data_IF_528808886168
#
_entry.id   IF_528808886168
#
_cell.length_a   1.000
_cell.length_b   1.000
_cell.length_c   1.000
_cell.angle_alpha   90.00
_cell.angle_beta   90.00
_cell.angle_gamma   90.00
#
_symmetry.space_group_name_H-M   'P 1'
#
loop_
_entity.id
_entity.type
_entity.pdbx_description
1 polymer ?
#
# COMPACT_ATOMS: atom_id res chain seq x y z
N UNK A 1 12.31 16.38 12.33
CA UNK A 1 11.53 14.92 11.94
C UNK A 1 11.76 13.92 12.72
N UNK A 2 11.26 12.53 12.51
CA UNK A 2 11.86 11.79 13.57
C UNK A 2 11.29 10.44 11.85
N UNK A 3 12.31 9.27 12.33
CA UNK A 3 12.16 8.54 11.14
C UNK A 3 11.28 7.07 11.84
N UNK A 4 10.61 6.88 11.46
CA UNK A 4 10.11 5.23 11.20
C UNK A 4 10.11 4.55 11.13
N UNK A 5 10.86 3.57 11.12
CA UNK A 5 10.99 2.04 10.79
C UNK A 5 9.68 1.35 10.43
N UNK A 6 8.98 1.15 9.43
CA UNK A 6 7.78 1.02 8.80
C UNK A 6 8.43 -0.62 7.97
N UNK A 7 8.52 -1.49 8.10
CA UNK A 7 8.73 -2.75 7.17
C UNK A 7 7.20 -3.42 6.60
N UNK A 8 7.75 -4.11 5.54
CA UNK A 8 6.91 -4.69 4.92
C UNK A 8 6.37 -4.39 3.67
N UNK A 9 6.71 -2.91 2.56
CA UNK A 9 6.91 -3.00 1.41
C UNK A 9 7.99 -3.15 0.89
N UNK A 10 9.11 -2.83 1.97
CA UNK A 10 10.31 -3.69 1.69
C UNK A 10 10.74 -3.97 3.15
N UNK A 11 12.07 -4.74 3.55
CA UNK A 11 12.08 -4.92 5.20
C UNK A 11 12.81 -3.82 5.62
N UNK A 12 13.45 -2.83 4.64
CA UNK A 12 13.92 -1.29 5.03
C UNK A 12 13.35 -0.26 4.96
N UNK A 13 11.54 -0.24 5.29
CA UNK A 13 11.24 0.47 4.62
C UNK A 13 11.18 1.65 6.11
N UNK A 14 11.05 2.91 5.37
CA UNK A 14 10.94 4.15 6.57
C UNK A 14 10.23 5.17 6.24
N UNK A 15 8.94 5.67 7.18
CA UNK A 15 8.17 7.02 7.11
C UNK A 15 8.82 7.90 7.71
N UNK A 16 8.99 9.24 7.31
CA UNK A 16 9.26 10.31 8.10
C UNK A 16 7.76 10.83 8.61
N UNK A 17 7.64 11.49 10.26
CA UNK A 17 6.76 12.34 10.59
C UNK A 17 7.52 13.48 10.89
N UNK A 18 6.90 14.70 10.50
CA UNK A 18 7.02 15.90 10.95
C UNK A 18 6.12 16.38 12.34
N UNK A 19 7.15 17.09 13.20
CA UNK A 19 5.79 16.98 14.46
C UNK A 19 5.04 18.07 14.57
N UNK A 20 5.59 19.11 14.15
CA UNK A 20 4.60 20.43 14.42
C UNK A 20 3.47 20.31 13.48
N UNK A 21 3.46 19.65 12.40
CA UNK A 21 1.97 19.78 11.50
C UNK A 21 1.70 18.24 12.12
N UNK A 22 1.86 17.25 12.69
CA UNK A 22 1.63 15.70 12.76
C UNK A 22 1.64 15.21 11.07
N UNK A 23 2.58 16.08 10.38
CA UNK A 23 2.57 15.50 8.82
C UNK A 23 3.47 14.15 8.60
N UNK A 24 2.73 12.69 8.19
CA UNK A 24 3.52 11.64 7.84
C UNK A 24 4.02 11.61 6.03
N UNK A 25 5.65 11.71 5.77
CA UNK A 25 5.95 11.30 4.49
C UNK A 25 5.74 9.35 4.90
N UNK A 26 4.90 9.29 3.66
CA UNK A 26 4.90 7.64 3.91
C UNK A 26 5.53 6.47 3.21
N UNK A 27 6.39 7.41 1.95
CA UNK A 27 6.94 6.84 0.65
C UNK A 27 5.73 5.71 0.34
N UNK A 28 6.25 4.81 0.01
CA UNK A 28 5.20 3.39 -0.40
C UNK A 28 4.90 2.27 0.32
N UNK A 29 5.32 3.02 1.82
CA UNK A 29 4.53 2.50 2.80
C UNK A 29 3.20 1.90 3.57
N UNK A 30 2.77 3.39 3.05
CA UNK A 30 0.93 3.32 3.11
C UNK A 30 0.15 3.17 2.20
N UNK A 31 0.36 2.78 0.67
CA UNK A 31 0.49 2.02 -0.48
C UNK A 31 0.20 3.09 -1.79
N UNK A 32 -0.25 2.66 -2.66
CA UNK A 32 -0.50 4.10 -4.33
C UNK A 32 -1.91 4.42 -3.84
N UNK A 33 -1.73 5.63 -3.45
CA UNK A 33 -3.05 6.63 -3.67
C UNK A 33 -3.60 7.10 -5.02
N UNK A 34 -4.66 6.96 -4.95
CA UNK A 34 -5.17 7.64 -6.62
C UNK A 34 -6.09 8.01 -6.14
N UNK A 35 -6.00 9.45 -6.24
CA UNK A 35 -7.00 10.81 -5.74
C UNK A 35 -8.62 10.97 -6.23
N UNK A 36 -8.13 10.18 -7.75
CA UNK A 36 -9.42 10.35 -8.54
C UNK A 36 -10.46 9.48 -7.44
N UNK A 37 -10.23 8.20 -7.29
CA UNK A 37 -11.13 7.12 -6.45
C UNK A 37 -10.72 7.30 -4.79
N UNK A 38 -9.99 8.05 -4.37
CA UNK A 38 -9.95 7.87 -3.25
C UNK A 38 -9.42 6.71 -2.61
N UNK A 39 -9.20 5.82 -3.81
CA UNK A 39 -8.31 3.65 -3.36
C UNK A 39 -6.80 4.14 -2.87
N UNK A 40 -6.40 2.90 -2.30
CA UNK A 40 -4.98 2.77 -1.78
C UNK A 40 -4.69 1.84 -2.10
N UNK A 41 -3.95 1.45 -2.91
CA UNK A 41 -3.06 -0.11 -3.45
C UNK A 41 -1.90 -0.38 -2.40
N UNK A 42 -2.25 -1.54 -2.04
CA UNK A 42 -0.75 -2.62 -1.32
C UNK A 42 0.13 -2.10 -2.60
N UNK A 43 1.22 -1.83 -2.17
CA UNK A 43 2.29 -1.34 -2.85
C UNK A 43 3.33 -2.76 -3.04
N UNK A 44 3.09 -4.04 -3.42
CA UNK A 44 3.42 -5.44 -3.04
C UNK A 44 4.40 -5.81 -4.25
N UNK A 45 5.22 -5.23 -4.48
CA UNK A 45 6.65 -5.61 -5.34
C UNK A 45 7.62 -6.50 -4.78
N UNK A 46 7.68 -7.85 -5.59
CA UNK A 46 8.28 -8.51 -5.68
C UNK A 46 10.06 -8.20 -5.58
N UNK A 47 11.22 -9.03 -4.24
CA UNK A 47 10.73 -10.22 -3.62
C UNK A 47 10.27 -9.46 -2.01
N UNK A 48 10.76 -8.17 -2.25
CA UNK A 48 10.68 -7.71 -0.71
C UNK A 48 9.45 -7.43 0.44
N UNK A 49 7.87 -6.87 -0.85
CA UNK A 49 6.65 -7.55 -0.09
C UNK A 49 6.41 -8.56 1.10
N UNK A 50 6.27 -8.17 2.39
CA UNK A 50 5.87 -8.71 3.69
C UNK A 50 4.52 -8.76 3.89
N UNK A 51 3.48 -9.11 4.17
CA UNK A 51 2.48 -8.88 4.18
C UNK A 51 2.10 -8.68 5.75
N UNK A 52 2.53 -9.41 6.62
CA UNK A 52 2.17 -9.32 8.05
C UNK A 52 3.51 -8.02 8.28
N UNK A 53 4.07 -7.61 8.04
CA UNK A 53 4.81 -6.68 8.28
C UNK A 53 4.20 -5.26 8.17
N UNK A 54 4.10 -5.31 6.74
CA UNK A 54 2.94 -4.36 5.88
C UNK A 54 1.66 -3.94 6.82
N UNK A 55 0.84 -4.77 6.88
CA UNK A 55 0.07 -4.97 8.18
C UNK A 55 0.23 -3.92 9.44
N UNK A 56 0.84 -4.56 10.05
CA UNK A 56 1.47 -4.31 11.71
C UNK A 56 2.40 -2.07 10.98
N UNK A 57 2.71 -2.17 10.06
CA UNK A 57 3.29 -1.00 9.75
C UNK A 57 2.18 -0.38 9.55
N UNK A 58 0.87 -0.56 8.59
CA UNK A 58 -0.28 0.54 8.27
C UNK A 58 -1.07 0.58 9.79
N UNK A 59 -1.05 -0.66 10.58
CA UNK A 59 -2.04 -0.43 11.98
C UNK A 59 -1.55 0.68 12.84
N UNK A 60 -0.20 0.48 12.65
CA UNK A 60 1.09 1.16 13.73
C UNK A 60 0.61 3.10 12.96
N UNK A 61 0.55 3.08 11.92
CA UNK A 61 0.18 4.41 11.04
C UNK A 61 -1.21 4.62 11.41
N UNK A 62 -2.02 3.94 11.55
CA UNK A 62 -3.36 4.51 11.96
C UNK A 62 -3.40 5.25 13.57
N UNK A 63 -2.38 3.92 14.46
CA UNK A 63 -2.35 4.84 15.98
C UNK A 63 -1.55 6.25 15.84
N UNK A 64 -0.98 6.46 15.04
CA UNK A 64 -0.12 7.89 15.04
C UNK A 64 -1.37 8.63 14.76
N UNK A 65 -2.36 8.23 14.11
CA UNK A 65 -3.31 9.85 13.87
C UNK A 65 -3.54 10.42 13.00
N UNK A 66 -1.83 10.75 12.49
CA UNK A 66 -1.52 11.96 11.63
C UNK A 66 -2.51 12.74 11.30
N UNK A 67 -2.27 13.94 10.52
CA UNK A 67 -3.10 15.34 10.58
C UNK A 67 -3.21 15.59 8.84
N UNK A 68 -1.72 14.78 8.59
CA UNK A 68 -1.61 14.97 7.29
C UNK A 68 -0.74 13.72 6.82
N UNK A 69 -1.15 13.18 6.00
CA UNK A 69 -0.41 11.71 5.07
C UNK A 69 0.25 12.73 3.87
N UNK A 70 1.51 12.21 3.36
CA UNK A 70 1.91 12.16 2.38
C UNK A 70 2.81 11.18 1.10
N UNK A 71 2.33 10.90 -0.01
CA UNK A 71 2.20 9.59 -0.76
C UNK A 71 3.55 10.28 -1.48
N UNK A 72 4.36 9.37 -1.97
CA UNK A 72 4.94 9.71 -2.87
C UNK A 72 4.56 9.74 -4.55
N UNK A 73 3.20 9.54 -4.84
CA UNK A 73 2.76 9.39 -5.57
C UNK A 73 1.12 10.91 -5.35
N UNK A 74 1.02 11.71 -6.38
CA UNK A 74 -0.08 12.07 -6.56
C UNK A 74 -0.61 13.38 -5.26
N UNK A 75 0.14 13.42 -4.12
CA UNK A 75 0.08 14.22 -3.09
C UNK A 75 0.01 14.00 -1.92
N UNK A 76 -0.60 15.17 -1.42
CA UNK A 76 -1.11 14.52 0.46
C UNK A 76 -2.51 14.69 0.46
N UNK A 77 -2.92 14.16 1.67
CA UNK A 77 -4.47 13.79 2.11
C UNK A 77 -4.12 14.96 3.36
N UNK A 78 -5.19 15.12 3.63
CA UNK A 78 -5.35 16.12 5.48
C UNK A 78 -6.51 16.17 5.61
N UNK A 79 -6.52 16.17 7.35
CA UNK A 79 -7.85 16.62 7.97
C UNK A 79 -8.68 15.05 8.14
N UNK A 80 -9.83 15.11 8.00
CA UNK A 80 -10.81 14.05 8.44
C UNK A 80 -10.62 12.80 7.24
N UNK A 81 -10.03 13.38 6.27
CA UNK A 81 -9.80 12.19 4.82
C UNK A 81 -8.55 11.41 5.14
N UNK A 82 -8.01 12.01 6.20
CA UNK A 82 -6.58 10.46 6.83
C UNK A 82 -7.38 9.55 7.14
N UNK A 83 -8.21 9.57 8.24
CA UNK A 83 -8.53 8.07 8.69
C UNK A 83 -9.48 7.52 7.40
N UNK A 84 -10.20 7.97 6.60
CA UNK A 84 -11.17 7.46 5.32
C UNK A 84 -9.72 6.69 4.67
N UNK A 85 -8.97 7.50 4.65
CA UNK A 85 -7.77 6.73 2.83
C UNK A 85 -7.19 5.75 4.07
N UNK A 86 -6.66 5.80 5.08
CA UNK A 86 -5.96 4.76 5.99
C UNK A 86 -6.84 3.31 6.20
N UNK A 87 -8.45 3.76 6.79
CA UNK A 87 -8.95 2.48 6.45
C UNK A 87 -9.05 1.58 5.36
N UNK A 88 -9.52 2.38 4.59
CA UNK A 88 -9.74 2.09 2.80
C UNK A 88 -7.99 1.20 2.63
N UNK A 89 -6.97 1.70 3.08
CA UNK A 89 -5.96 1.13 2.72
C UNK A 89 -5.83 -0.55 3.46
N UNK A 90 -5.81 -0.14 4.86
CA UNK A 90 -6.63 -1.23 5.08
C UNK A 90 -7.85 -2.55 5.14
N UNK A 91 -8.86 -1.84 4.38
CA UNK A 91 -9.74 -2.47 3.87
C UNK A 91 -9.70 -3.41 2.96
N UNK A 92 -8.81 -2.67 1.60
CA UNK A 92 -8.28 -3.04 0.19
C UNK A 92 -7.02 -4.03 0.85
N UNK A 93 -5.85 -3.99 1.75
CA UNK A 93 -4.95 -4.89 1.91
C UNK A 93 -5.40 -6.14 2.53
N UNK A 94 -6.51 -6.53 2.83
CA UNK A 94 -7.16 -7.26 3.68
C UNK A 94 -8.49 -8.41 2.61
N UNK A 95 -8.65 -7.09 1.83
CA UNK A 95 -9.78 -7.90 0.52
C UNK A 95 -8.36 -8.29 -0.28
N UNK A 96 -7.46 -7.79 -0.35
CA UNK A 96 -6.72 -8.64 -1.43
C UNK A 96 -5.69 -9.94 -0.76
N UNK A 97 -5.66 -9.99 0.08
CA UNK A 97 -5.11 -11.41 0.90
C UNK A 97 -6.52 -12.37 0.98
N UNK A 98 -8.01 -12.19 1.28
CA UNK A 98 -8.95 -12.89 1.11
C UNK A 98 -9.32 -13.38 -0.95
N UNK A 99 -9.20 -12.78 -1.24
CA UNK A 99 -9.03 -12.76 -2.78
C UNK A 99 -8.24 -13.63 -3.54
N UNK A 100 -7.10 -13.12 -3.21
CA UNK A 100 -5.97 -13.52 -3.90
C UNK A 100 -5.49 -14.98 -2.61
N UNK A 101 -5.68 -15.59 -1.41
CA UNK A 101 -6.14 -17.20 -1.10
C UNK A 101 -6.53 -17.84 -1.76
N UNK A 102 -7.83 -17.27 -2.24
CA UNK A 102 -8.39 -17.73 -3.51
C UNK A 102 -8.07 -18.20 -4.63
N UNK A 103 -7.08 -17.08 -4.90
CA UNK A 103 -6.30 -17.23 -6.79
C UNK A 103 -7.79 -16.37 -7.64
N UNK A 104 -8.46 -15.50 -6.39
CA UNK A 104 -9.42 -14.65 -7.25
C UNK A 104 -8.86 -13.31 -8.50
N UNK A 105 -7.75 -13.68 -9.11
CA UNK A 105 -7.09 -12.51 -9.66
C UNK A 105 -7.50 -11.92 -10.28
N UNK A 106 -9.00 -11.98 -11.10
CA UNK A 106 -9.52 -12.08 -12.12
C UNK A 106 -9.97 -9.95 -11.00
N UNK A 107 -10.57 -10.53 -10.07
CA UNK A 107 -11.51 -9.71 -9.44
C UNK A 107 -10.23 -8.31 -8.66
N UNK A 108 -9.40 -8.86 -8.51
CA UNK A 108 -8.42 -7.33 -8.61
C UNK A 108 -7.58 -6.83 -9.86
N UNK A 109 -7.64 -7.24 -10.78
CA UNK A 109 -7.70 -6.72 -11.98
C UNK A 109 -8.53 -6.30 -12.68
N UNK A 110 -10.08 -6.35 -12.69
CA UNK A 110 -11.48 -5.94 -12.55
C UNK A 110 -11.64 -4.67 -11.67
N UNK A 111 -11.43 -4.73 -10.58
CA UNK A 111 -11.65 -3.23 -9.61
C UNK A 111 -10.64 -2.58 -9.82
N UNK A 112 -9.20 -2.59 -9.69
CA UNK A 112 -7.92 -2.26 -9.53
C UNK A 112 -7.02 -1.56 -10.81
N UNK A 113 -7.09 -2.12 -11.71
CA UNK A 113 -6.10 -1.96 -13.11
C UNK A 113 -6.96 -0.72 -13.53
N UNK A 114 -8.12 -0.08 -13.02
CA UNK A 114 -8.53 1.41 -13.51
C UNK A 114 -7.81 2.49 -13.11
N UNK A 115 -6.80 2.64 -11.58
CA UNK A 115 -5.97 3.27 -11.08
C UNK A 115 -4.65 3.86 -12.04
N UNK A 116 -4.14 2.58 -12.77
CA UNK A 116 -3.25 2.68 -13.48
C UNK A 116 -3.64 3.58 -14.70
N UNK A 117 -4.47 3.90 -14.76
CA UNK A 117 -5.21 4.63 -16.16
C UNK A 117 -3.92 5.68 -17.11
N UNK A 118 -2.86 6.41 -16.19
CA UNK A 118 -2.32 6.60 -16.92
C UNK A 118 -0.94 6.14 -17.73
N UNK A 119 -0.87 4.69 -17.35
CA UNK A 119 -0.14 3.68 -18.67
C UNK A 119 -0.68 2.87 -19.57
N UNK A 120 -0.21 3.12 -20.58
CA UNK A 120 -0.86 2.58 -21.75
C UNK A 120 -1.16 0.88 -21.38
N UNK A 121 -2.30 0.16 -21.94
CA UNK A 121 -3.36 -1.10 -21.55
C UNK A 121 -1.62 -2.14 -21.48
N UNK A 122 -0.95 -2.49 -22.31
CA UNK A 122 0.17 -3.41 -22.22
C UNK A 122 1.12 -2.98 -20.81
N UNK A 123 1.35 -1.83 -20.58
CA UNK A 123 1.89 -1.59 -19.31
C UNK A 123 1.04 -2.03 -17.85
N UNK A 124 0.10 -1.09 -17.76
CA UNK A 124 -1.18 -1.46 -16.55
C UNK A 124 -1.15 -3.26 -16.40
N UNK A 125 -1.58 -3.51 -17.61
CA UNK A 125 -1.58 -5.50 -17.63
C UNK A 125 -0.23 -5.99 -16.51
N UNK A 126 1.54 -5.39 -17.37
CA UNK A 126 2.14 -5.48 -16.60
C UNK A 126 2.26 -5.42 -15.09
N UNK A 127 2.15 -4.23 -14.94
CA UNK A 127 2.27 -3.56 -13.66
C UNK A 127 1.78 -4.08 -12.74
N UNK A 128 0.49 -4.56 -12.89
CA UNK A 128 -0.63 -5.00 -12.43
C UNK A 128 -0.41 -6.39 -11.90
N UNK A 129 0.28 -7.39 -12.63
CA UNK A 129 0.64 -8.49 -12.49
C UNK A 129 1.66 -8.68 -11.64
N UNK A 130 2.82 -7.85 -11.80
CA UNK A 130 4.11 -7.70 -11.11
C UNK A 130 3.09 -7.30 -9.61
N UNK A 131 2.76 -6.59 -9.36
CA UNK A 131 1.73 -6.22 -8.11
C UNK A 131 1.08 -7.61 -7.47
N UNK A 132 0.44 -7.97 -7.96
CA UNK A 132 0.11 -9.38 -7.53
C UNK A 132 0.63 -10.50 -7.17
N UNK A 133 1.70 -10.64 -8.08
CA UNK A 133 2.47 -12.15 -8.10
C UNK A 133 3.36 -11.23 -6.80
N UNK A 134 4.03 -10.44 -6.47
CA UNK A 134 4.63 -9.85 -4.97
C UNK A 134 3.74 -9.76 -3.90
N UNK A 135 2.51 -9.64 -4.19
CA UNK A 135 1.29 -9.68 -2.75
C UNK A 135 0.67 -11.43 -2.21
N UNK A 136 1.27 -12.27 -3.76
CA UNK A 136 0.59 -13.43 -3.40
C UNK A 136 1.83 -14.27 -2.88
N UNK A 137 3.42 -13.92 -3.04
CA UNK A 137 4.60 -14.10 -2.59
C UNK A 137 4.70 -14.02 -1.55
N UNK A 138 4.17 -12.23 -1.01
CA UNK A 138 4.24 -12.09 0.49
C UNK A 138 3.09 -11.81 1.47
N UNK A 139 2.10 -13.38 1.24
CA UNK A 139 1.29 -13.48 1.93
C UNK A 139 1.58 -15.06 2.12
N UNK A 140 2.56 -16.19 1.42
CA UNK A 140 3.01 -17.57 1.52
C UNK A 140 4.26 -17.49 2.80
N UNK A 141 4.01 -18.38 3.86
CA UNK A 141 5.23 -18.48 4.65
C UNK A 141 6.09 -19.00 3.96
N UNK A 142 7.51 -18.27 3.06
CA UNK A 142 9.06 -19.49 3.28
C UNK A 142 9.22 -18.95 1.43
N UNK A 143 8.55 -18.30 0.81
CA UNK A 143 9.21 -17.62 -0.38
C UNK A 143 10.12 -17.00 -0.15
N UNK A 144 10.77 -16.53 0.88
CA UNK A 144 12.25 -15.78 0.86
C UNK A 144 13.30 -16.51 0.98
N UNK A 145 13.61 -17.99 1.19
CA UNK A 145 14.75 -18.38 1.07
C UNK A 145 14.82 -19.49 -0.15
N UNK A 146 15.24 -18.61 -1.38
CA UNK A 146 16.04 -19.43 -2.72
C UNK A 146 16.40 -17.95 -2.92
#
# INVERSE_FOLDING_TARGET
MKALHMPGHTSDHFMFLEMKNSFVFTGDGAGLFTPSTGQVLPNSFPPSFKYEEYRKSLQRLIQINPRILGFSHFGAVSGDDVKIVLNNAMKNLEEWKSKLENMDVEYIKKNYSGDFRLFSPDFREMIMDVIIQGFIRGITPGSARR
#
